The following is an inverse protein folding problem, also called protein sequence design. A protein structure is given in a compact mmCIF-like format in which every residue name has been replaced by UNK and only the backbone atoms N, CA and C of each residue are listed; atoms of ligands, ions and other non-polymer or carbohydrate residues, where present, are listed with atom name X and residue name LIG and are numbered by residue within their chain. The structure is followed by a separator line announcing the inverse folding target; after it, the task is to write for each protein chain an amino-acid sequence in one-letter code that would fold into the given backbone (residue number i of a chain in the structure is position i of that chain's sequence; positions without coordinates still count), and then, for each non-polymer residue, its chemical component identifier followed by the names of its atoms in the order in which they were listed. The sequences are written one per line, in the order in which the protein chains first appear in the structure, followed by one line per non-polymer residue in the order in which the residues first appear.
data_IF_181941861522
#
_entry.id   IF_181941861522
#
_cell.length_a   1.000
_cell.length_b   1.000
_cell.length_c   1.000
_cell.angle_alpha   90.00
_cell.angle_beta   90.00
_cell.angle_gamma   90.00
#
_symmetry.space_group_name_H-M   'P 1'
#
loop_
_entity.id
_entity.type
_entity.pdbx_description
1 polymer ?
#
# COMPACT_ATOMS: atom_id res chain seq x y z
N UNK A 1 21.89 7.02 -43.44
CA UNK A 1 20.33 6.96 -42.63
C UNK A 1 20.22 7.83 -41.67
N UNK A 2 19.94 9.10 -42.89
CA UNK A 2 19.58 10.57 -42.29
C UNK A 2 18.35 11.30 -43.14
N UNK A 3 17.45 11.16 -42.68
CA UNK A 3 15.95 11.57 -42.37
C UNK A 3 14.81 11.52 -41.60
N UNK A 4 14.94 11.66 -40.43
CA UNK A 4 13.80 12.15 -39.63
C UNK A 4 13.48 13.38 -39.74
N UNK A 5 12.30 13.80 -40.11
CA UNK A 5 11.48 15.45 -40.53
C UNK A 5 11.25 16.26 -39.30
N UNK A 6 11.83 17.50 -39.62
CA UNK A 6 11.34 18.35 -38.29
C UNK A 6 9.78 18.99 -38.72
N UNK A 7 9.01 18.19 -39.32
CA UNK A 7 8.02 18.68 -39.37
C UNK A 7 6.90 17.80 -38.56
N UNK A 8 7.39 17.13 -37.84
CA UNK A 8 6.46 16.07 -36.72
C UNK A 8 6.07 17.10 -35.52
N UNK A 9 7.27 17.82 -35.15
CA UNK A 9 7.50 18.87 -34.11
C UNK A 9 6.52 20.30 -33.56
N UNK A 10 6.41 20.68 -34.84
CA UNK A 10 5.69 21.64 -35.24
C UNK A 10 4.20 21.46 -35.25
N UNK A 11 3.53 20.07 -35.54
CA UNK A 11 2.18 19.85 -35.38
C UNK A 11 1.63 19.41 -34.26
N UNK A 12 2.56 18.60 -33.45
CA UNK A 12 2.65 18.65 -31.79
C UNK A 12 2.51 19.72 -30.95
N UNK A 13 2.94 21.19 -31.48
CA UNK A 13 3.47 22.22 -30.79
C UNK A 13 2.21 23.04 -31.25
N UNK A 14 1.12 22.78 -31.84
CA UNK A 14 0.00 23.61 -32.42
C UNK A 14 -1.10 23.06 -31.72
N UNK A 15 -1.21 21.39 -31.33
CA UNK A 15 -2.16 21.03 -30.71
C UNK A 15 -1.80 21.07 -29.51
N UNK A 16 -0.97 21.52 -28.55
CA UNK A 16 -0.78 21.15 -27.38
C UNK A 16 -1.22 23.11 -27.02
N UNK A 17 -1.04 24.15 -27.68
CA UNK A 17 -1.95 25.70 -27.33
C UNK A 17 -3.05 25.67 -27.99
N UNK A 18 -3.50 25.00 -28.54
CA UNK A 18 -5.12 25.08 -28.54
C UNK A 18 -5.87 24.45 -27.82
N UNK A 19 -5.46 23.44 -26.82
CA UNK A 19 -5.94 22.64 -25.68
C UNK A 19 -5.73 23.59 -24.59
N UNK A 20 -5.18 24.90 -24.49
CA UNK A 20 -4.56 25.74 -23.38
C UNK A 20 -5.34 26.55 -23.43
N UNK A 21 -6.11 27.25 -24.48
CA UNK A 21 -7.04 28.40 -24.87
C UNK A 21 -8.29 28.22 -24.15
N UNK A 22 -8.64 26.98 -24.26
CA UNK A 22 -10.32 25.93 -23.88
C UNK A 22 -10.13 25.98 -22.30
N UNK A 23 -9.14 26.06 -21.69
CA UNK A 23 -9.13 26.30 -20.58
C UNK A 23 -9.38 27.07 -19.39
N UNK A 24 -9.26 28.84 -20.16
CA UNK A 24 -9.63 29.76 -19.60
C UNK A 24 -11.11 30.59 -19.44
N UNK A 25 -12.13 29.94 -19.90
CA UNK A 25 -13.24 30.30 -19.84
C UNK A 25 -14.36 29.70 -18.90
N UNK A 26 -14.29 29.35 -18.18
CA UNK A 26 -15.44 28.76 -16.69
C UNK A 26 -14.82 29.25 -15.52
N UNK A 27 -15.10 30.40 -15.15
CA UNK A 27 -15.29 31.16 -13.53
C UNK A 27 -16.61 31.32 -13.58
N UNK A 28 -17.10 30.64 -12.36
CA UNK A 28 -18.64 30.96 -12.20
C UNK A 28 -18.81 32.02 -11.11
N UNK A 29 -19.55 32.89 -11.28
CA UNK A 29 -19.53 33.73 -10.21
C UNK A 29 -20.63 33.70 -9.39
N UNK A 30 -19.63 33.97 -7.97
CA UNK A 30 -20.13 33.93 -6.81
C UNK A 30 -21.86 35.16 -6.55
N UNK A 31 -22.74 34.68 -6.65
CA UNK A 31 -23.83 36.02 -6.13
C UNK A 31 -24.37 35.42 -4.43
N UNK A 32 -24.28 36.18 -3.83
CA UNK A 32 -24.93 36.05 -2.75
C UNK A 32 -25.65 37.00 -2.59
N UNK A 33 -27.12 36.71 -2.12
CA UNK A 33 -28.59 37.59 -1.77
C UNK A 33 -29.45 36.40 -2.13
N UNK A 34 -30.57 36.14 -1.12
CA UNK A 34 -30.86 36.99 0.19
C UNK A 34 -31.49 35.95 0.78
N UNK A 35 -31.36 35.49 2.54
CA UNK A 35 -31.92 34.81 3.10
C UNK A 35 -33.03 35.93 4.37
N UNK A 36 -34.16 36.00 4.01
CA UNK A 36 -34.87 36.30 4.44
C UNK A 36 -35.06 35.97 6.06
N UNK A 37 -34.53 37.30 6.80
CA UNK A 37 -35.24 37.24 8.40
C UNK A 37 -36.75 37.46 8.18
N UNK A 38 -37.14 36.36 8.65
CA UNK A 38 -38.00 36.62 9.77
C UNK A 38 -38.34 36.39 11.31
N UNK A 39 -37.24 37.41 11.22
CA UNK A 39 -37.80 37.24 13.17
C UNK A 39 -39.16 37.88 13.64
N UNK A 40 -39.33 36.81 14.75
CA UNK A 40 -40.06 37.52 15.72
C UNK A 40 -39.36 37.06 16.97
N UNK A 41 -39.42 37.89 17.48
CA UNK A 41 -38.97 37.85 18.78
C UNK A 41 -39.83 37.79 20.02
N UNK A 42 -39.93 36.82 20.72
CA UNK A 42 -40.90 37.09 22.31
C UNK A 42 -39.72 37.71 22.50
N UNK A 43 -40.31 39.15 23.63
CA UNK A 43 -39.59 39.84 24.63
C UNK A 43 -40.83 40.95 25.08
N UNK A 44 -41.82 40.24 25.98
CA UNK A 44 -41.58 40.92 27.81
C UNK A 44 -41.62 42.45 27.74
N UNK A 45 -42.97 42.79 27.38
CA UNK A 45 -42.61 44.65 28.37
C UNK A 45 -43.78 44.28 29.15
N UNK A 46 -43.51 44.63 30.84
CA UNK A 46 -43.82 44.72 32.00
C UNK A 46 -44.02 46.07 31.80
N UNK A 47 -45.63 46.68 31.98
CA UNK A 47 -45.62 47.95 32.46
C UNK A 47 -47.14 47.50 33.57
N UNK A 48 -46.82 47.37 35.40
CA UNK A 48 -47.67 47.53 36.14
C UNK A 48 -48.89 48.01 36.11
N UNK A 49 -49.59 47.72 37.07
CA UNK A 49 -50.40 48.51 38.01
C UNK A 49 -51.53 49.61 37.53
N UNK A 50 -52.45 49.57 37.42
CA UNK A 50 -53.46 50.35 38.69
C UNK A 50 -54.57 49.35 39.42
N UNK A 51 -54.52 49.59 40.56
CA UNK A 51 -55.36 49.11 41.32
C UNK A 51 -56.74 49.26 40.83
N UNK A 52 -57.77 48.01 41.71
CA UNK A 52 -58.94 48.61 42.07
C UNK A 52 -59.23 47.42 42.98
N UNK A 53 -59.35 48.02 44.35
CA UNK A 53 -60.22 46.81 45.31
C UNK A 53 -61.32 46.33 44.94
N UNK A 54 -61.55 44.22 45.07
CA UNK A 54 -62.50 44.04 45.36
C UNK A 54 -62.14 42.89 46.18
N UNK A 55 -62.03 43.01 47.36
CA UNK A 55 -62.37 42.15 48.67
C UNK A 55 -64.05 41.38 48.46
N UNK A 56 -64.03 40.50 49.19
CA UNK A 56 -64.98 39.39 49.38
C UNK A 56 -65.53 38.27 48.38
N UNK A 57 -65.85 36.91 48.73
CA UNK A 57 -66.71 36.12 48.08
C UNK A 57 -66.46 35.03 47.09
N UNK A 58 -65.19 34.70 46.85
CA UNK A 58 -64.86 33.55 45.94
C UNK A 58 -65.11 32.21 46.31
N UNK A 59 -64.70 32.05 47.49
CA UNK A 59 -64.31 30.88 48.61
C UNK A 59 -65.95 30.34 48.50
N UNK A 60 -67.07 30.81 49.08
CA UNK A 60 -68.47 30.42 49.46
C UNK A 60 -69.21 29.96 47.62
N UNK A 61 -68.93 30.50 46.43
CA UNK A 61 -68.86 30.15 45.59
C UNK A 61 -68.63 28.87 45.15
N UNK A 62 -67.44 28.72 45.20
CA UNK A 62 -66.25 27.52 44.89
C UNK A 62 -67.04 26.37 46.04
N UNK A 63 -66.91 26.33 46.68
CA UNK A 63 -67.96 25.38 48.25
C UNK A 63 -69.43 25.13 47.55
N UNK A 64 -70.18 25.66 47.65
CA UNK A 64 -71.74 25.79 46.96
C UNK A 64 -71.13 25.08 45.55
N UNK A 65 -70.66 25.04 44.46
CA UNK A 65 -70.44 24.84 43.38
C UNK A 65 -70.21 22.87 43.20
N UNK A 66 -69.23 22.52 44.17
CA UNK A 66 -68.25 21.41 44.64
C UNK A 66 -69.61 20.66 45.17
N UNK A 67 -70.62 20.79 45.91
CA UNK A 67 -71.82 20.08 46.09
C UNK A 67 -73.22 19.66 45.38
N UNK A 68 -72.99 20.60 44.58
CA UNK A 68 -74.22 20.25 43.37
C UNK A 68 -73.81 18.87 42.55
N UNK A 69 -74.53 17.96 41.97
CA UNK A 69 -74.50 16.64 41.31
C UNK A 69 -74.45 17.78 40.03
N UNK A 70 -72.39 17.33 39.43
CA UNK A 70 -72.25 17.64 38.02
C UNK A 70 -72.80 16.54 36.91
N UNK A 71 -73.70 17.38 35.62
CA UNK A 71 -74.13 16.02 34.89
C UNK A 71 -72.89 16.66 33.29
N UNK A 72 -71.97 15.55 33.21
CA UNK A 72 -71.15 15.83 31.92
C UNK A 72 -71.62 15.02 31.12
N UNK A 73 -71.79 15.02 30.01
CA UNK A 73 -72.10 14.30 28.03
C UNK A 73 -70.47 13.88 27.85
N UNK A 74 -70.73 12.67 27.58
CA UNK A 74 -69.27 12.13 27.03
C UNK A 74 -69.57 11.48 26.02
N UNK A 75 -68.67 11.65 24.69
CA UNK A 75 -68.86 11.60 23.75
C UNK A 75 -68.01 10.36 23.26
N UNK A 76 -67.80 9.07 22.88
CA UNK A 76 -66.84 8.45 22.60
C UNK A 76 -66.92 7.22 21.90
N UNK A 77 -65.88 6.66 21.14
CA UNK A 77 -66.06 5.80 19.67
C UNK A 77 -66.45 4.40 20.26
N UNK A 78 -66.33 3.84 21.27
CA UNK A 78 -67.26 2.65 22.09
C UNK A 78 -67.36 2.86 23.44
N UNK A 79 -68.81 2.19 23.96
CA UNK A 79 -68.82 2.05 25.47
C UNK A 79 -67.92 1.65 26.11
N UNK A 80 -67.03 0.65 25.93
CA UNK A 80 -65.93 0.24 26.30
C UNK A 80 -64.65 0.79 26.88
N UNK A 81 -64.75 2.24 26.22
CA UNK A 81 -63.59 2.87 26.76
C UNK A 81 -64.02 3.43 28.34
N UNK A 82 -65.08 3.69 28.66
CA UNK A 82 -65.62 4.17 30.33
C UNK A 82 -65.37 3.39 30.93
N UNK A 83 -64.31 3.63 32.39
CA UNK A 83 -63.17 3.23 33.13
C UNK A 83 -64.36 3.02 34.44
N UNK A 84 -65.44 3.82 34.32
CA UNK A 84 -65.84 3.60 36.09
C UNK A 84 -67.54 3.43 35.45
N UNK A 85 -68.12 3.16 37.02
CA UNK A 85 -69.06 2.37 37.40
C UNK A 85 -69.68 2.89 38.90
N UNK A 86 -71.29 2.83 38.34
CA UNK A 86 -72.03 3.31 39.29
C UNK A 86 -72.08 3.32 40.99
N UNK A 87 -71.87 4.15 41.87
CA UNK A 87 -71.49 3.64 42.97
C UNK A 87 -69.61 4.10 43.42
N UNK A 88 -69.12 3.95 42.32
CA UNK A 88 -67.51 4.30 42.64
C UNK A 88 -67.50 5.89 42.93
N UNK A 89 -66.19 5.29 44.34
CA UNK A 89 -65.89 6.65 44.36
C UNK A 89 -64.76 7.43 43.52
N UNK A 90 -64.47 8.65 43.07
CA UNK A 90 -63.78 8.87 42.05
C UNK A 90 -63.08 10.69 42.45
N UNK A 91 -62.14 10.47 42.60
CA UNK A 91 -61.09 11.78 42.99
C UNK A 91 -60.71 13.11 41.70
N UNK A 92 -60.78 13.93 41.96
CA UNK A 92 -60.28 15.14 41.39
C UNK A 92 -58.93 14.57 40.14
N UNK A 93 -58.94 14.29 38.69
CA UNK A 93 -57.67 13.82 38.18
C UNK A 93 -58.54 12.42 37.79
N UNK A 94 -59.01 11.23 38.42
CA UNK A 94 -59.31 10.13 37.84
C UNK A 94 -59.86 10.07 36.55
N UNK A 95 -59.09 9.18 35.96
CA UNK A 95 -59.91 9.00 34.31
C UNK A 95 -61.09 8.05 34.67
N UNK A 96 -62.00 8.52 34.26
CA UNK A 96 -63.57 8.49 33.19
C UNK A 96 -63.47 7.87 32.13
N UNK A 97 -63.09 8.14 31.29
CA UNK A 97 -62.75 7.38 30.21
C UNK A 97 -61.36 7.43 28.69
N UNK A 98 -61.17 6.78 29.13
CA UNK A 98 -59.83 6.11 28.25
C UNK A 98 -59.70 4.93 27.01
N UNK A 99 -59.39 5.38 26.06
CA UNK A 99 -59.26 4.14 25.08
C UNK A 99 -57.87 3.59 24.89
N UNK A 100 -57.20 2.87 26.45
CA UNK A 100 -56.17 2.17 26.70
C UNK A 100 -55.40 1.45 25.65
N UNK A 101 -56.37 0.66 24.75
CA UNK A 101 -55.79 -0.46 24.07
C UNK A 101 -54.90 0.29 23.06
N UNK A 102 -55.68 1.20 22.44
CA UNK A 102 -54.74 1.92 21.49
C UNK A 102 -54.12 2.27 22.07
N UNK A 103 -54.18 3.04 23.24
CA UNK A 103 -52.80 3.85 23.97
C UNK A 103 -51.74 2.89 24.11
N UNK A 104 -52.00 1.73 24.52
CA UNK A 104 -51.24 0.93 24.88
C UNK A 104 -50.40 0.13 23.55
N UNK A 105 -51.02 0.45 22.62
CA UNK A 105 -50.55 -0.59 21.26
C UNK A 105 -49.39 0.94 20.43
N UNK A 106 -49.79 1.85 20.70
CA UNK A 106 -49.09 2.99 19.73
C UNK A 106 -48.02 3.57 20.86
N UNK A 107 -48.34 2.69 22.41
CA UNK A 107 -47.09 3.43 23.47
C UNK A 107 -46.08 1.85 22.94
N UNK A 108 -46.59 1.10 22.62
CA UNK A 108 -45.88 -0.45 22.11
C UNK A 108 -44.80 0.14 21.08
N UNK A 109 -45.81 0.35 20.14
CA UNK A 109 -45.10 0.88 18.58
C UNK A 109 -43.86 2.15 18.81
N UNK A 110 -44.39 3.35 19.79
CA UNK A 110 -43.28 3.70 20.22
C UNK A 110 -42.34 3.47 21.12
N UNK A 111 -42.41 2.54 21.57
CA UNK A 111 -40.97 2.10 22.62
C UNK A 111 -40.15 1.25 21.59
N UNK A 112 -40.91 0.14 20.63
CA UNK A 112 -40.29 -0.19 19.41
C UNK A 112 -39.01 0.66 18.28
N UNK A 113 -39.94 1.81 17.91
CA UNK A 113 -38.87 2.33 16.82
C UNK A 113 -37.94 2.95 17.72
N UNK A 114 -38.19 3.72 19.26
CA UNK A 114 -37.12 4.02 20.03
C UNK A 114 -35.99 3.01 20.00
N UNK A 115 -36.31 1.70 20.31
CA UNK A 115 -35.17 0.78 20.17
C UNK A 115 -34.64 0.60 18.68
N UNK A 116 -35.51 0.41 17.56
CA UNK A 116 -34.62 0.75 16.40
C UNK A 116 -33.63 2.24 16.13
N UNK A 117 -34.14 3.02 16.54
CA UNK A 117 -32.96 4.50 16.58
C UNK A 117 -31.94 3.79 17.22
N UNK A 118 -31.97 3.89 19.07
CA UNK A 118 -31.08 3.25 19.46
C UNK A 118 -29.88 2.77 18.75
N UNK A 119 -30.57 0.74 18.56
CA UNK A 119 -29.66 -0.06 17.81
C UNK A 119 -28.99 0.78 16.57
N UNK A 120 -29.68 1.69 15.73
CA UNK A 120 -29.16 2.22 15.06
C UNK A 120 -27.94 3.31 14.99
N UNK A 121 -28.32 4.53 16.26
CA UNK A 121 -27.12 4.94 16.49
C UNK A 121 -25.75 4.30 17.43
N UNK A 122 -25.98 2.95 17.85
CA UNK A 122 -25.46 2.37 18.17
C UNK A 122 -24.31 1.72 17.06
N UNK A 123 -24.79 1.44 16.00
CA UNK A 123 -24.57 0.66 14.96
C UNK A 123 -22.91 1.31 14.63
N UNK A 124 -22.13 0.73 14.87
CA UNK A 124 -20.65 2.00 14.72
C UNK A 124 -20.29 1.78 13.48
N UNK A 125 -19.82 2.35 12.15
CA UNK A 125 -19.72 2.13 10.88
C UNK A 125 -18.16 2.15 11.20
N UNK A 126 -17.73 1.51 10.61
CA UNK A 126 -16.24 1.30 10.46
C UNK A 126 -15.50 2.28 10.04
N UNK A 127 -14.38 2.75 10.16
CA UNK A 127 -13.86 4.05 9.40
C UNK A 127 -13.14 3.64 8.70
N UNK A 128 -12.59 3.86 7.46
CA UNK A 128 -11.72 3.72 6.31
C UNK A 128 -10.13 3.83 6.78
N UNK A 129 -9.58 2.96 6.68
CA UNK A 129 -7.83 2.84 6.73
C UNK A 129 -7.07 3.67 6.36
N UNK A 130 -6.16 4.68 6.55
CA UNK A 130 -5.85 5.32 6.10
C UNK A 130 -4.80 4.99 5.31
N UNK A 131 -3.92 4.81 4.35
CA UNK A 131 -2.56 4.25 3.46
C UNK A 131 -1.66 4.97 4.95
N UNK A 132 -0.42 3.82 4.89
CA UNK A 132 0.48 3.50 5.39
C UNK A 132 1.74 4.43 4.92
N UNK A 133 2.13 6.12 5.13
CA UNK A 133 3.14 6.68 4.25
C UNK A 133 4.56 5.56 4.47
N UNK A 134 4.87 5.38 3.12
CA UNK A 134 5.62 4.25 3.16
C UNK A 134 7.39 4.98 2.87
N UNK A 135 8.14 4.34 3.68
CA UNK A 135 9.72 4.50 4.17
C UNK A 135 10.27 4.71 2.72
N UNK A 136 10.51 5.86 2.37
CA UNK A 136 11.00 6.08 1.05
C UNK A 136 12.58 4.90 0.42
N UNK A 137 12.47 4.52 -0.61
CA UNK A 137 13.71 3.77 -0.93
C UNK A 137 15.29 4.30 -0.45
N UNK A 138 15.90 3.60 0.22
CA UNK A 138 17.47 4.45 0.19
C UNK A 138 18.23 4.53 -1.02
N UNK A 139 18.31 5.91 -1.76
CA UNK A 139 18.93 5.68 -2.84
C UNK A 139 20.38 5.07 -2.91
N UNK A 140 20.83 4.66 -3.95
CA UNK A 140 21.63 3.98 -4.60
C UNK A 140 23.19 4.55 -4.47
N UNK A 141 24.36 4.25 -3.78
CA UNK A 141 25.35 4.69 -3.68
C UNK A 141 25.81 5.81 -5.10
N UNK A 142 26.79 6.45 -5.57
CA UNK A 142 26.47 6.72 -6.51
C UNK A 142 27.68 5.77 -7.42
N UNK A 143 27.75 5.55 -8.80
CA UNK A 143 28.59 4.01 -9.07
C UNK A 143 30.18 4.98 -9.39
N UNK A 144 31.36 4.18 -8.49
CA UNK A 144 32.68 4.55 -8.23
C UNK A 144 33.32 3.00 -8.84
N UNK A 145 34.09 3.52 -9.88
CA UNK A 145 35.29 2.95 -10.67
C UNK A 145 36.54 3.10 -10.03
N UNK A 146 36.61 3.42 -9.23
CA UNK A 146 38.60 3.83 -9.09
C UNK A 146 39.04 2.90 -8.95
N UNK A 147 38.67 1.61 -7.92
CA UNK A 147 39.44 0.24 -7.99
C UNK A 147 40.05 0.20 -9.88
N UNK A 148 39.07 -0.26 -10.15
CA UNK A 148 39.08 -0.24 -11.62
C UNK A 148 39.89 0.40 -12.84
N UNK A 149 39.24 1.20 -12.48
CA UNK A 149 40.58 2.53 -13.18
C UNK A 149 41.88 2.58 -12.68
N UNK A 150 42.23 2.43 -11.92
CA UNK A 150 43.62 2.49 -10.98
C UNK A 150 44.27 1.22 -11.60
N UNK A 151 43.66 0.11 -11.18
CA UNK A 151 44.26 -1.57 -11.88
C UNK A 151 44.46 -1.27 -13.19
N UNK A 152 43.31 -0.32 -14.38
CA UNK A 152 43.76 -0.26 -15.68
C UNK A 152 44.86 0.49 -15.99
N UNK A 153 45.29 1.62 -15.03
CA UNK A 153 46.30 2.40 -15.40
C UNK A 153 47.64 1.77 -15.29
N UNK A 154 47.65 0.55 -13.77
CA UNK A 154 49.03 0.51 -13.55
C UNK A 154 49.05 -0.63 -14.91
N UNK A 155 48.45 -1.80 -15.06
CA UNK A 155 48.10 -2.44 -16.24
C UNK A 155 48.75 -1.77 -17.43
N UNK A 156 48.08 -0.76 -17.46
CA UNK A 156 48.81 0.11 -19.10
C UNK A 156 50.01 0.76 -18.69
N UNK A 157 50.69 0.75 -17.41
CA UNK A 157 51.89 1.33 -17.26
C UNK A 157 53.49 0.54 -17.42
N UNK A 158 52.70 -1.05 -17.11
CA UNK A 158 53.42 -2.33 -16.75
C UNK A 158 53.29 -2.62 -18.35
N UNK A 159 52.51 -2.37 -18.94
CA UNK A 159 52.56 -2.64 -20.76
C UNK A 159 53.77 -1.64 -21.37
N UNK A 160 53.57 -0.27 -21.04
CA UNK A 160 54.11 0.70 -22.00
C UNK A 160 55.71 0.38 -21.39
N UNK A 161 55.98 0.12 -19.87
CA UNK A 161 57.67 -0.89 -19.44
C UNK A 161 58.03 -1.61 -20.35
N UNK A 162 56.87 -2.65 -20.50
CA UNK A 162 57.53 -4.19 -21.21
C UNK A 162 57.43 -3.61 -22.49
N UNK A 163 56.87 -2.67 -23.03
CA UNK A 163 57.54 -2.48 -24.32
C UNK A 163 58.52 -1.96 -24.94
N UNK A 164 58.85 -0.67 -23.89
CA UNK A 164 59.99 0.00 -23.92
C UNK A 164 61.54 -0.49 -23.58
N UNK A 165 61.25 -1.32 -23.19
CA UNK A 165 62.18 -2.53 -22.56
C UNK A 165 62.47 -3.58 -23.66
N UNK A 166 61.83 -4.03 -24.31
CA UNK A 166 61.87 -5.30 -25.64
C UNK A 166 62.29 -3.75 -26.61
N UNK A 167 61.90 -2.92 -26.85
CA UNK A 167 62.30 -2.03 -27.92
C UNK A 167 63.69 -1.68 -27.54
N UNK A 168 63.92 -1.31 -26.85
CA UNK A 168 65.05 -0.49 -25.67
C UNK A 168 65.97 -1.86 -26.28
N UNK A 169 65.90 -3.21 -25.87
CA UNK A 169 66.76 -4.49 -25.78
C UNK A 169 66.88 -4.77 -27.54
N UNK A 170 65.88 -4.88 -28.48
CA UNK A 170 65.97 -5.49 -29.37
C UNK A 170 67.36 -5.27 -30.68
N UNK A 171 67.58 -4.54 -31.18
CA UNK A 171 68.73 -4.12 -31.62
C UNK A 171 69.98 -4.42 -31.09
N UNK A 172 70.29 -4.59 -29.51
CA UNK A 172 71.27 -5.03 -29.26
C UNK A 172 71.35 -6.86 -29.10
N UNK A 173 70.29 -7.16 -28.94
CA UNK A 173 70.26 -8.74 -29.06
C UNK A 173 70.26 -9.43 -30.44
N UNK A 174 69.55 -8.57 -31.64
CA UNK A 174 69.40 -9.01 -32.86
C UNK A 174 71.08 -9.33 -33.44
N UNK A 175 72.25 -8.01 -32.84
CA UNK A 175 73.39 -8.10 -33.37
C UNK A 175 74.07 -9.30 -33.37
N UNK A 176 74.97 -9.89 -33.87
CA UNK A 176 75.89 -10.59 -33.62
C UNK A 176 76.85 -10.23 -32.80
N UNK A 177 77.43 -11.26 -31.50
CA UNK A 177 78.29 -10.54 -30.78
C UNK A 177 79.61 -10.32 -31.45
N UNK A 178 79.90 -8.93 -31.77
CA UNK A 178 81.48 -8.26 -32.45
C UNK A 178 82.73 -9.40 -31.75
N UNK A 179 82.65 -9.50 -30.62
CA UNK A 179 84.48 -9.91 -30.12
C UNK A 179 84.12 -11.64 -30.28
N UNK A 180 82.79 -12.02 -29.93
CA UNK A 180 82.67 -13.56 -30.54
C UNK A 180 82.89 -14.08 -31.97
N UNK A 181 82.65 -13.10 -32.74
CA UNK A 181 82.15 -13.24 -34.70
C UNK A 181 83.97 -13.21 -34.40
N UNK A 182 84.85 -11.99 -34.16
CA UNK A 182 86.15 -11.68 -34.64
C UNK A 182 87.24 -13.14 -33.86
N UNK A 183 86.67 -13.66 -32.86
CA UNK A 183 87.23 -14.94 -32.45
C UNK A 183 87.18 -16.29 -32.99
N UNK A 184 86.05 -16.32 -34.06
CA UNK A 184 85.67 -17.06 -34.42
C UNK A 184 86.79 -17.22 -36.37
N UNK A 185 86.12 -15.15 -36.78
CA UNK A 185 87.40 -15.33 -37.73
C UNK A 185 88.57 -15.57 -37.65
N UNK A 186 89.33 -15.39 -36.65
CA UNK A 186 90.57 -15.40 -36.33
C UNK A 186 90.70 -16.91 -36.30
N UNK A 187 90.23 -17.68 -35.77
CA UNK A 187 90.17 -19.17 -35.77
C UNK A 187 90.30 -19.99 -36.97
N UNK A 188 89.84 -19.24 -38.20
CA UNK A 188 89.54 -19.46 -39.24
C UNK A 188 90.34 -19.23 -40.18
N UNK A 189 90.87 -18.04 -39.94
CA UNK A 189 92.22 -17.33 -40.56
C UNK A 189 93.67 -17.97 -40.01
N UNK A 190 93.61 -19.21 -38.53
CA UNK A 190 94.65 -19.63 -37.99
C UNK A 190 94.56 -20.89 -39.10
N UNK A 191 93.08 -21.49 -39.32
CA UNK A 191 92.69 -23.07 -40.43
C UNK A 191 93.55 -22.53 -41.36
N UNK A 192 93.42 -21.30 -42.00
CA UNK A 192 93.44 -21.68 -43.39
C UNK A 192 95.24 -21.73 -43.24
N UNK A 193 96.23 -20.67 -42.61
CA UNK A 193 96.89 -21.07 -42.59
C UNK A 193 97.88 -22.14 -42.28
N UNK A 194 97.41 -22.81 -41.33
CA UNK A 194 97.51 -24.15 -41.28
C UNK A 194 97.01 -25.13 -42.38
N UNK A 195 96.43 -24.71 -43.02
CA UNK A 195 96.06 -25.99 -43.86
C UNK A 195 96.83 -25.59 -45.20
N UNK A 196 96.90 -24.12 -45.45
CA UNK A 196 98.46 -23.65 -46.30
C UNK A 196 99.35 -24.74 -46.22
N UNK A 197 99.85 -24.52 -45.10
CA UNK A 197 101.36 -25.03 -44.39
C UNK A 197 101.40 -26.69 -44.88
N UNK A 198 100.94 -27.41 -44.34
CA UNK A 198 100.23 -28.62 -44.87
C UNK A 198 100.22 -29.32 -46.34
N UNK A 199 99.36 -28.10 -47.13
CA UNK A 199 99.63 -28.48 -48.45
C UNK A 199 100.83 -27.92 -49.17
N UNK A 200 101.28 -27.39 -48.79
CA UNK A 200 103.16 -26.32 -48.91
C UNK A 200 104.06 -27.98 -48.96
N UNK A 201 104.00 -28.23 -47.64
CA UNK A 201 104.40 -29.44 -47.24
C UNK A 201 104.42 -30.29 -48.21
N UNK A 202 103.52 -30.95 -48.27
CA UNK A 202 103.04 -32.06 -49.26
C UNK A 202 103.75 -31.76 -50.69
N UNK A 203 103.30 -30.60 -51.49
CA UNK A 203 103.63 -30.49 -52.54
C UNK A 203 105.46 -30.59 -52.73
N UNK A 204 106.12 -30.08 -51.60
CA UNK A 204 107.27 -30.32 -51.03
C UNK A 204 107.81 -32.08 -51.29
N UNK A 205 107.41 -32.38 -50.47
CA UNK A 205 107.81 -33.75 -50.26
C UNK A 205 107.43 -34.67 -51.47
N UNK A 206 106.54 -34.02 -52.65
CA UNK A 206 106.31 -34.93 -53.73
C UNK A 206 107.29 -34.54 -54.75
N UNK A 207 107.76 -33.35 -54.68
CA UNK A 207 108.63 -32.61 -55.69
C UNK A 207 109.78 -33.39 -54.95
N UNK A 208 110.16 -33.98 -54.04
CA UNK A 208 111.28 -34.53 -53.35
C UNK A 208 111.13 -36.14 -53.76
N UNK A 209 110.32 -36.32 -53.96
CA UNK A 209 110.06 -38.05 -54.41
C UNK A 209 110.69 -38.18 -55.62
N UNK A 210 109.87 -37.28 -56.41
CA UNK A 210 110.34 -37.19 -57.56
C UNK A 210 111.95 -36.92 -58.36
N UNK A 211 112.03 -36.31 -57.42
CA UNK A 211 113.76 -36.01 -57.17
C UNK A 211 114.82 -37.09 -57.11
N UNK A 212 113.90 -38.09 -56.01
CA UNK A 212 114.89 -39.16 -55.93
C UNK A 212 116.08 -39.04 -54.70
N UNK A 213 115.62 -38.03 -53.40
CA UNK A 213 116.78 -37.27 -52.60
C UNK A 213 116.69 -38.75 -51.71
N UNK A 214 117.85 -38.57 -50.83
CA UNK A 214 118.04 -39.79 -50.15
C UNK A 214 117.16 -39.93 -48.80
N UNK A 215 116.96 -41.58 -48.25
CA UNK A 215 116.03 -41.63 -47.82
C UNK A 215 115.41 -41.13 -46.37
N UNK A 216 116.69 -40.44 -45.40
CA UNK A 216 116.62 -40.19 -44.18
C UNK A 216 115.85 -38.51 -44.44
N UNK A 217 116.23 -37.67 -45.46
CA UNK A 217 115.66 -36.35 -45.68
C UNK A 217 114.16 -36.72 -45.22
N UNK A 218 113.88 -37.42 -46.31
CA UNK A 218 112.25 -37.95 -46.86
C UNK A 218 111.91 -38.22 -45.36
N UNK A 219 112.39 -39.01 -44.60
CA UNK A 219 111.74 -39.25 -42.94
C UNK A 219 111.52 -38.15 -41.79
N UNK A 220 112.62 -37.45 -42.18
CA UNK A 220 112.75 -36.18 -41.28
C UNK A 220 111.41 -35.14 -42.08
N UNK A 221 110.99 -35.37 -42.82
CA UNK A 221 110.01 -33.67 -43.77
C UNK A 221 109.19 -34.97 -43.46
N UNK A 222 108.53 -36.13 -43.40
CA UNK A 222 107.76 -36.86 -43.08
C UNK A 222 107.46 -37.01 -42.01
N UNK A 223 107.93 -36.78 -41.08
CA UNK A 223 107.98 -36.31 -39.24
C UNK A 223 107.32 -34.75 -39.74
N UNK A 224 107.69 -33.73 -40.26
CA UNK A 224 107.35 -32.49 -40.03
C UNK A 224 106.05 -32.07 -40.77
N UNK A 225 105.72 -32.88 -41.73
CA UNK A 225 104.18 -33.34 -42.00
C UNK A 225 103.35 -33.61 -40.86
N UNK A 226 103.58 -34.82 -40.43
CA UNK A 226 102.71 -34.83 -39.63
C UNK A 226 102.78 -34.81 -37.98
N UNK A 227 103.51 -33.80 -37.91
CA UNK A 227 103.18 -32.28 -36.73
C UNK A 227 102.48 -31.42 -37.84
N UNK A 228 102.57 -30.49 -38.45
CA UNK A 228 101.97 -29.75 -38.87
C UNK A 228 100.36 -30.38 -39.25
N UNK A 229 100.02 -31.18 -39.67
CA UNK A 229 99.01 -32.29 -40.05
C UNK A 229 98.15 -31.81 -38.17
N UNK A 230 99.13 -32.38 -37.16
CA UNK A 230 98.39 -32.08 -35.89
C UNK A 230 98.12 -30.59 -35.27
N UNK A 231 99.36 -29.73 -35.81
CA UNK A 231 99.14 -28.19 -35.97
C UNK A 231 97.75 -28.12 -36.57
N UNK A 232 97.29 -28.38 -37.82
CA UNK A 232 95.60 -28.55 -38.62
C UNK A 232 94.60 -28.95 -37.67
N UNK A 233 95.13 -29.63 -36.73
CA UNK A 233 93.80 -30.83 -36.21
C UNK A 233 93.49 -29.73 -35.07
N UNK A 234 94.82 -29.18 -34.34
CA UNK A 234 94.50 -28.08 -33.27
C UNK A 234 93.69 -26.75 -33.61
N UNK A 235 94.12 -26.26 -34.97
CA UNK A 235 93.48 -25.38 -35.13
C UNK A 235 91.83 -25.69 -36.33
N UNK A 236 91.64 -26.86 -36.14
CA UNK A 236 90.47 -26.98 -36.62
C UNK A 236 89.62 -26.94 -35.41
N UNK A 237 89.80 -27.92 -34.27
CA UNK A 237 89.11 -27.91 -32.99
C UNK A 237 89.11 -26.18 -32.22
N UNK A 238 89.82 -25.60 -32.46
CA UNK A 238 90.12 -24.07 -32.13
C UNK A 238 88.74 -23.58 -32.85
N UNK A 239 88.78 -23.84 -34.19
CA UNK A 239 87.41 -23.09 -34.88
C UNK A 239 86.25 -23.57 -34.27
N UNK A 240 86.35 -25.15 -34.36
CA UNK A 240 84.87 -25.69 -33.68
C UNK A 240 84.34 -24.95 -32.38
N UNK A 241 85.65 -24.78 -31.49
CA UNK A 241 85.10 -23.86 -30.25
C UNK A 241 84.30 -22.57 -30.42
N UNK A 242 85.32 -21.75 -31.15
CA UNK A 242 84.47 -20.48 -31.32
C UNK A 242 83.43 -20.66 -32.35
N UNK A 243 83.00 -21.26 -33.28
CA UNK A 243 82.22 -21.40 -33.66
C UNK A 243 80.91 -21.81 -32.92
N UNK A 244 80.72 -22.46 -31.75
CA UNK A 244 80.19 -23.52 -30.72
C UNK A 244 80.01 -21.99 -29.94
N UNK A 245 80.84 -21.57 -29.62
CA UNK A 245 80.90 -19.87 -28.34
C UNK A 245 79.97 -19.02 -29.30
N UNK A 246 80.15 -18.89 -30.53
CA UNK A 246 79.42 -17.72 -30.91
C UNK A 246 78.02 -18.21 -31.52
N UNK A 247 77.68 -19.41 -31.76
CA UNK A 247 76.09 -20.17 -31.68
C UNK A 247 75.69 -20.04 -30.42
N UNK A 248 76.39 -20.63 -29.08
CA UNK A 248 75.87 -20.44 -27.75
C UNK A 248 75.24 -18.97 -27.58
N UNK A 249 76.11 -17.79 -27.83
CA UNK A 249 75.86 -16.48 -27.69
C UNK A 249 74.79 -15.93 -28.61
N UNK A 250 74.28 -16.38 -29.60
CA UNK A 250 73.12 -16.23 -30.57
C UNK A 250 71.85 -16.94 -29.83
N UNK A 251 72.04 -18.27 -29.44
CA UNK A 251 70.67 -18.67 -28.60
C UNK A 251 70.76 -17.91 -27.24
N UNK A 252 71.19 -17.38 -26.42
CA UNK A 252 71.02 -16.94 -25.19
C UNK A 252 70.76 -15.43 -25.78
N UNK A 253 71.03 -15.00 -26.67
CA UNK A 253 70.15 -13.71 -27.38
C UNK A 253 69.10 -13.41 -27.31
N UNK A 254 68.49 -15.13 -28.58
CA UNK A 254 67.12 -15.54 -29.14
C UNK A 254 66.48 -15.76 -27.63
N UNK A 255 66.87 -16.38 -26.45
CA UNK A 255 66.32 -16.71 -25.84
C UNK A 255 65.55 -15.32 -24.67
N UNK A 256 66.48 -14.56 -24.56
CA UNK A 256 66.32 -13.10 -23.86
C UNK A 256 65.36 -12.35 -24.48
N UNK A 257 65.24 -12.29 -26.20
CA UNK A 257 64.44 -11.80 -27.03
C UNK A 257 63.03 -12.01 -26.79
N UNK A 258 63.07 -13.47 -26.59
CA UNK A 258 62.01 -14.30 -26.93
C UNK A 258 60.94 -14.19 -24.62
N UNK A 259 62.06 -14.24 -23.79
CA UNK A 259 61.59 -13.80 -22.83
C UNK A 259 60.94 -12.45 -22.84
N UNK A 260 61.64 -11.20 -23.49
CA UNK A 260 60.96 -10.00 -23.36
C UNK A 260 59.37 -9.94 -24.26
N UNK A 261 59.25 -10.39 -25.16
CA UNK A 261 57.74 -11.07 -26.32
C UNK A 261 56.93 -11.31 -25.28
N UNK A 262 57.23 -12.44 -24.43
CA UNK A 262 56.26 -13.06 -23.43
C UNK A 262 55.90 -12.04 -22.59
N UNK A 263 56.94 -11.38 -21.71
CA UNK A 263 56.68 -10.34 -20.69
C UNK A 263 55.64 -9.11 -21.71
N UNK A 264 56.11 -8.60 -22.84
CA UNK A 264 55.11 -7.72 -23.39
C UNK A 264 53.35 -8.11 -23.60
N UNK A 265 53.22 -9.51 -24.03
CA UNK A 265 52.24 -10.36 -23.94
C UNK A 265 51.43 -10.62 -22.73
N UNK A 266 52.26 -10.46 -21.80
CA UNK A 266 51.38 -11.28 -20.25
C UNK A 266 51.06 -9.58 -19.54
N UNK A 267 51.94 -8.50 -19.38
CA UNK A 267 51.21 -7.16 -19.26
C UNK A 267 49.97 -6.95 -20.32
N UNK A 268 50.04 -7.07 -22.01
CA UNK A 268 49.20 -6.99 -22.42
C UNK A 268 47.91 -7.84 -21.92
N UNK A 269 47.80 -8.65 -21.90
CA UNK A 269 46.79 -9.92 -21.06
C UNK A 269 46.62 -9.27 -19.76
N UNK A 270 47.53 -8.74 -18.99
CA UNK A 270 47.14 -7.69 -17.59
C UNK A 270 46.11 -6.51 -17.78
N UNK A 271 46.42 -6.44 -19.00
CA UNK A 271 45.01 -4.91 -19.27
C UNK A 271 44.23 -5.36 -19.76
N UNK A 272 43.95 -6.21 -20.73
CA UNK A 272 42.46 -7.17 -21.21
C UNK A 272 41.87 -7.59 -19.95
N UNK A 273 42.49 -7.78 -19.02
CA UNK A 273 41.93 -8.34 -17.85
C UNK A 273 41.24 -7.41 -16.73
N UNK A 274 41.85 -6.07 -16.48
CA UNK A 274 41.55 -5.50 -15.77
C UNK A 274 40.45 -4.73 -16.55
N UNK A 275 40.62 -4.29 -18.07
CA UNK A 275 39.85 -3.62 -19.00
C UNK A 275 38.13 -4.71 -18.52
N UNK A 276 38.34 -5.69 -18.70
CA UNK A 276 37.08 -6.93 -18.70
C UNK A 276 36.60 -6.56 -17.11
N UNK A 277 37.19 -6.44 -16.36
CA UNK A 277 37.03 -6.53 -15.04
C UNK A 277 36.06 -4.89 -14.46
N UNK A 278 36.23 -3.87 -15.31
CA UNK A 278 35.94 -2.62 -15.46
C UNK A 278 34.50 -3.02 -16.05
N UNK A 279 34.52 -3.76 -17.06
CA UNK A 279 33.01 -3.91 -18.02
C UNK A 279 32.31 -4.59 -17.09
N UNK A 280 32.81 -5.65 -16.26
CA UNK A 280 32.02 -6.38 -15.33
C UNK A 280 31.40 -5.55 -14.48
N UNK A 281 32.43 -5.02 -13.63
CA UNK A 281 31.64 -3.64 -12.85
C UNK A 281 30.73 -2.96 -13.27
N UNK A 282 30.84 -2.49 -14.29
CA UNK A 282 29.82 -1.66 -15.24
C UNK A 282 28.75 -2.32 -15.40
N UNK A 283 28.65 -3.48 -15.98
CA UNK A 283 27.48 -4.46 -15.86
C UNK A 283 26.65 -4.69 -14.49
N UNK A 284 27.49 -5.25 -13.58
CA UNK A 284 26.66 -5.17 -12.37
C UNK A 284 25.78 -4.17 -11.63
N UNK A 285 26.63 -2.77 -12.02
CA UNK A 285 26.23 -2.06 -11.97
C UNK A 285 24.76 -1.39 -12.26
N UNK A 286 24.71 -1.47 -13.83
CA UNK A 286 23.38 -1.14 -14.51
C UNK A 286 22.65 -2.15 -14.08
N UNK A 287 22.70 -3.78 -13.50
CA UNK A 287 21.49 -4.57 -12.94
C UNK A 287 21.06 -4.13 -11.93
N UNK A 288 22.02 -3.46 -10.75
CA UNK A 288 21.72 -2.89 -9.14
C UNK A 288 20.86 -2.17 -9.45
N UNK A 289 21.23 -0.85 -10.62
CA UNK A 289 20.18 0.37 -11.38
C UNK A 289 18.89 -0.28 -11.28
N UNK A 290 18.93 -1.38 -12.42
CA UNK A 290 17.71 -1.73 -12.85
C UNK A 290 16.62 -2.02 -11.58
N UNK A 291 17.49 -2.86 -11.14
CA UNK A 291 16.52 -3.66 -9.87
C UNK A 291 15.96 -2.79 -8.88
N UNK A 292 16.80 -2.10 -8.41
CA UNK A 292 16.12 -0.18 -8.02
C UNK A 292 15.27 0.09 -8.56
N UNK A 293 15.20 0.63 -9.85
CA UNK A 293 14.45 1.03 -10.98
C UNK A 293 12.77 0.42 -10.57
N UNK A 294 12.90 -1.08 -10.91
CA UNK A 294 11.86 -1.77 -10.83
C UNK A 294 10.99 -1.82 -9.38
N UNK A 295 12.02 -1.84 -8.41
CA UNK A 295 11.18 -1.97 -6.98
C UNK A 295 10.57 -0.39 -7.09
N UNK A 296 11.50 0.58 -7.07
CA UNK A 296 10.74 2.06 -7.31
C UNK A 296 9.37 2.25 -7.62
N UNK A 297 9.50 1.46 -8.75
CA UNK A 297 7.90 1.47 -9.56
C UNK A 297 6.98 0.87 -9.15
N UNK A 298 7.19 -0.54 -8.68
CA UNK A 298 6.33 -1.30 -7.57
C UNK A 298 6.02 -0.69 -6.36
N UNK A 299 7.03 -0.10 -5.70
CA UNK A 299 6.46 0.57 -4.77
C UNK A 299 5.36 2.16 -4.58
N UNK A 300 5.85 2.40 -5.87
CA UNK A 300 4.57 3.70 -6.63
C UNK A 300 3.23 2.96 -7.01
N UNK A 301 3.73 1.96 -7.52
CA UNK A 301 2.19 1.35 -8.03
C UNK A 301 1.26 1.14 -7.22
N UNK A 302 2.40 0.46 -5.47
CA UNK A 302 1.42 0.19 -4.70
C UNK A 302 0.67 1.07 -3.55
N UNK A 303 1.56 2.36 -3.74
CA UNK A 303 1.17 3.35 -3.21
C UNK A 303 -0.24 4.03 -3.60
N UNK A 304 -0.43 4.32 -5.53
CA UNK A 304 -1.67 4.06 -6.18
C UNK A 304 -2.68 3.52 -5.81
N UNK A 305 -2.31 2.44 -5.70
CA UNK A 305 -3.00 1.13 -5.71
C UNK A 305 -3.96 1.30 -4.19
N UNK A 306 -3.06 1.78 -2.70
CA UNK A 306 -3.71 1.98 -1.77
C UNK A 306 -4.31 3.41 -1.49
N UNK A 307 -4.12 4.07 -2.15
CA UNK A 307 -4.53 5.07 -2.75
C UNK A 307 -6.00 5.73 -3.03
N UNK A 308 -6.34 5.00 -4.32
CA UNK A 308 -7.53 4.14 -4.97
C UNK A 308 -8.15 3.87 -4.02
N UNK A 309 -8.02 2.82 -3.10
CA UNK A 309 -8.74 1.84 -2.46
C UNK A 309 -9.03 2.64 -1.24
N UNK A 310 -8.40 3.36 -0.87
CA UNK A 310 -8.56 4.47 0.74
C UNK A 310 -9.85 5.30 0.17
N UNK A 311 -9.61 5.91 -0.94
CA UNK A 311 -10.72 6.98 -1.71
C UNK A 311 -11.95 6.06 -2.04
N UNK A 312 -12.08 4.77 -2.83
CA UNK A 312 -13.22 3.81 -2.53
C UNK A 312 -13.39 3.41 -1.28
N UNK A 313 -13.34 3.30 -0.35
CA UNK A 313 -13.38 3.26 1.07
C UNK A 313 -14.17 4.23 2.11
N UNK A 314 -13.61 5.50 1.78
CA UNK A 314 -14.45 6.60 2.12
C UNK A 314 -15.92 7.32 1.37
N UNK A 315 -15.89 6.74 0.37
CA UNK A 315 -16.77 7.26 -0.57
C UNK A 315 -18.21 5.96 0.26
N UNK A 316 -17.66 4.48 -0.14
CA UNK A 316 -18.22 3.50 0.88
C UNK A 316 -18.93 3.90 2.31
N UNK A 317 -17.75 4.57 3.24
CA UNK A 317 -18.21 5.21 4.28
C UNK A 317 -19.00 6.21 4.70
N UNK A 318 -18.87 7.24 3.72
CA UNK A 318 -19.62 8.01 3.40
C UNK A 318 -21.58 8.03 2.86
N UNK A 319 -21.55 6.92 2.07
CA UNK A 319 -22.33 6.27 1.99
C UNK A 319 -23.62 5.76 2.97
N UNK A 320 -22.68 4.64 3.71
CA UNK A 320 -23.12 4.25 4.94
C UNK A 320 -23.75 5.57 6.01
N UNK A 321 -23.02 6.01 6.17
CA UNK A 321 -23.26 7.38 7.10
C UNK A 321 -24.72 7.97 7.11
N UNK A 322 -24.69 8.72 5.53
CA UNK A 322 -25.78 8.91 4.97
C UNK A 322 -27.26 8.50 4.92
N UNK A 323 -27.10 6.42 4.64
CA UNK A 323 -27.84 5.97 4.26
C UNK A 323 -28.43 5.90 6.07
N UNK A 324 -27.74 5.56 7.05
CA UNK A 324 -27.83 5.39 8.60
C UNK A 324 -28.67 7.32 8.78
N UNK A 325 -28.32 7.85 8.94
CA UNK A 325 -29.03 9.70 8.55
C UNK A 325 -30.39 9.50 8.07
N UNK A 326 -30.32 9.05 6.63
CA UNK A 326 -31.62 8.77 6.48
C UNK A 326 -32.68 8.14 6.89
N UNK A 327 -32.34 6.68 7.67
CA UNK A 327 -33.20 5.59 8.56
C UNK A 327 -33.12 6.60 9.92
N UNK A 328 -31.86 7.21 10.34
CA UNK A 328 -33.04 7.65 11.22
C UNK A 328 -33.74 8.71 11.80
N UNK A 329 -33.32 9.86 10.44
CA UNK A 329 -34.71 11.08 10.17
C UNK A 329 -36.16 10.20 9.74
N UNK A 330 -36.07 9.11 9.12
CA UNK A 330 -37.51 8.56 8.61
C UNK A 330 -38.06 7.86 9.98
N UNK A 331 -37.29 7.21 10.53
CA UNK A 331 -37.79 6.92 12.09
C UNK A 331 -38.52 7.58 13.14
N UNK A 332 -37.55 9.06 13.31
CA UNK A 332 -37.76 9.96 14.01
C UNK A 332 -39.30 10.73 13.41
N UNK A 333 -39.45 10.59 12.16
CA UNK A 333 -40.72 10.94 11.44
C UNK A 333 -41.75 10.18 11.99
N UNK A 334 -41.75 8.86 12.13
CA UNK A 334 -42.26 7.49 12.41
C UNK A 334 -42.66 7.85 13.87
N UNK A 335 -41.60 8.56 14.99
CA UNK A 335 -42.04 8.69 16.04
C UNK A 335 -43.00 9.61 16.32
N UNK A 336 -42.48 10.84 15.89
CA UNK A 336 -42.91 11.84 16.01
C UNK A 336 -44.76 11.88 15.55
N UNK A 337 -45.23 10.87 14.57
CA UNK A 337 -46.49 10.59 14.05
C UNK A 337 -47.38 10.04 15.01
N UNK A 338 -46.61 9.00 16.16
CA UNK A 338 -46.95 8.41 16.50
C UNK A 338 -47.07 9.05 18.11
N UNK A 339 -46.04 9.78 18.10
CA UNK A 339 -46.33 10.95 19.42
C UNK A 339 -47.77 11.95 19.54
N UNK A 340 -48.31 12.14 17.98
CA UNK A 340 -49.13 12.83 17.58
C UNK A 340 -50.54 12.34 17.31
N UNK A 341 -50.50 10.89 17.27
CA UNK A 341 -52.08 10.09 17.62
C UNK A 341 -52.09 9.94 19.30
N UNK A 342 -50.62 9.29 19.69
CA UNK A 342 -50.78 9.30 21.08
C UNK A 342 -51.68 10.57 21.40
N UNK A 343 -51.25 11.82 21.98
CA UNK A 343 -52.03 13.05 22.16
C UNK A 343 -53.16 13.39 21.40
N UNK A 344 -53.70 12.92 20.55
CA UNK A 344 -54.96 12.67 19.66
C UNK A 344 -56.21 11.89 20.74
N UNK A 345 -55.59 10.57 21.59
CA UNK A 345 -56.22 9.61 22.10
C UNK A 345 -56.91 10.95 23.14
N UNK A 346 -58.26 10.92 22.97
CA UNK A 346 -58.73 11.67 23.99
C UNK A 346 -58.94 10.98 25.61
N UNK A 347 -58.57 11.67 26.66
CA UNK A 347 -58.12 11.29 27.85
C UNK A 347 -59.54 12.35 28.81
N UNK A 348 -60.42 11.74 29.67
CA UNK A 348 -61.38 12.26 30.04
C UNK A 348 -61.27 11.93 31.49
N UNK A 349 -60.81 12.82 32.47
CA UNK A 349 -60.72 12.74 33.60
C UNK A 349 -61.54 13.60 34.43
N UNK A 350 -61.69 12.97 35.91
CA UNK A 350 -62.80 13.74 36.88
C UNK A 350 -62.97 15.35 36.94
N UNK A 351 -63.55 16.21 36.83
CA UNK A 351 -62.87 17.71 37.31
C UNK A 351 -63.23 17.93 38.92
N UNK A 352 -63.66 17.02 39.50
CA UNK A 352 -64.20 17.07 40.84
C UNK A 352 -63.82 15.50 42.02
N UNK A 353 -63.82 15.83 43.38
CA UNK A 353 -63.50 14.53 44.10
C UNK A 353 -65.30 14.27 44.44
N UNK A 354 -66.21 13.00 44.34
CA UNK A 354 -67.54 12.41 44.29
C UNK A 354 -67.51 11.29 44.15
N UNK A 355 -68.84 10.71 43.80
CA UNK A 355 -69.48 9.37 43.67
C UNK A 355 -70.17 9.36 42.21
N UNK A 356 -70.35 8.73 41.67
CA UNK A 356 -71.12 8.20 40.48
C UNK A 356 -72.39 8.34 40.58
N UNK A 357 -73.33 9.09 40.41
CA UNK A 357 -74.57 8.71 41.03
C UNK A 357 -75.29 8.05 40.11
N UNK A 358 -75.17 8.37 38.67
CA UNK A 358 -75.60 7.55 37.78
C UNK A 358 -74.88 8.14 36.07
N UNK A 359 -74.81 6.58 35.91
CA UNK A 359 -75.16 6.59 34.08
C UNK A 359 -75.76 6.84 33.32
N UNK A 360 -76.13 7.18 32.46
CA UNK A 360 -77.10 7.00 31.36
C UNK A 360 -76.85 5.87 30.47
N UNK A 361 -77.71 5.28 29.74
CA UNK A 361 -77.39 4.25 29.08
C UNK A 361 -76.98 5.04 27.53
N UNK A 362 -75.90 4.39 26.50
CA UNK A 362 -75.54 4.76 25.59
C UNK A 362 -76.14 4.80 24.56
N UNK A 363 -76.03 6.06 23.82
CA UNK A 363 -76.68 6.65 23.01
C UNK A 363 -75.97 6.73 21.54
N UNK A 364 -75.93 5.75 20.48
CA UNK A 364 -74.95 5.87 19.61
C UNK A 364 -75.84 6.73 18.30
N UNK A 365 -74.95 7.60 17.99
CA UNK A 365 -75.37 8.13 16.68
C UNK A 365 -73.84 7.97 15.71
N UNK A 366 -74.08 7.91 14.16
CA UNK A 366 -73.06 7.43 13.47
C UNK A 366 -71.64 7.01 14.00
N UNK A 367 -71.41 5.48 14.45
CA UNK A 367 -70.49 5.43 15.08
C UNK A 367 -69.97 6.00 16.26
N UNK A 368 -70.92 7.43 17.11
CA UNK A 368 -70.23 7.62 18.41
C UNK A 368 -71.06 7.28 18.95
N UNK A 369 -70.89 7.26 20.37
CA UNK A 369 -71.88 6.99 21.29
C UNK A 369 -71.10 8.09 22.43
N UNK A 370 -72.88 8.34 22.93
CA UNK A 370 -72.96 9.68 23.50
C UNK A 370 -73.57 8.88 25.23
N UNK A 371 -72.64 9.07 26.09
CA UNK A 371 -73.60 8.73 27.95
C UNK A 371 -73.48 10.47 28.49
N UNK A 372 -74.69 10.26 29.63
CA UNK A 372 -74.55 11.18 30.53
C UNK A 372 -73.83 10.86 32.13
N UNK A 373 -72.76 11.16 32.13
CA UNK A 373 -72.43 10.68 33.64
C UNK A 373 -73.33 11.89 34.98
N UNK A 374 -73.16 11.97 35.30
CA UNK A 374 -73.66 12.08 36.85
C UNK A 374 -73.07 12.17 37.99
N UNK A 375 -72.29 12.81 38.77
CA UNK A 375 -71.16 12.72 39.51
C UNK A 375 -71.58 13.67 40.88
N UNK A 376 -71.66 13.21 42.22
CA UNK A 376 -72.33 14.03 43.11
C UNK A 376 -71.47 13.68 44.78
N UNK A 377 -71.14 14.74 45.48
CA UNK A 377 -70.27 14.72 46.58
C UNK A 377 -70.66 13.93 47.72
N UNK A 378 -71.51 13.28 47.64
CA UNK A 378 -72.60 12.31 48.62
C UNK A 378 -72.94 10.65 48.39
N UNK A 379 -72.35 10.35 49.40
CA UNK A 379 -72.67 8.20 48.73
C UNK A 379 -74.07 8.20 47.90
N UNK A 380 -74.04 7.81 47.40
CA UNK A 380 -75.56 7.34 46.45
C UNK A 380 -76.31 6.23 47.10
N UNK A 381 -77.14 6.58 47.69
CA UNK A 381 -77.88 5.29 49.03
C UNK A 381 -78.19 4.46 48.37
N UNK A 382 -77.79 3.38 48.09
CA UNK A 382 -78.64 2.09 47.51
C UNK A 382 -79.99 2.08 48.52
N UNK A 383 -80.91 2.30 47.12
CA UNK A 383 -82.46 2.51 47.67
C UNK A 383 -83.30 1.51 46.16
N UNK A 384 -82.86 0.08 46.48
CA UNK A 384 -83.85 -0.56 45.71
C UNK A 384 -83.63 -2.14 46.80
N UNK A 385 -83.87 -2.29 47.62
CA UNK A 385 -84.28 -3.51 48.31
C UNK A 385 -85.84 -3.56 47.68
N UNK A 386 -85.63 -5.07 47.16
CA UNK A 386 -87.25 -5.49 46.28
C UNK A 386 -87.31 -6.99 46.26
N UNK A 387 -87.34 -7.64 48.11
CA UNK A 387 -87.98 -8.76 47.79
C UNK A 387 -87.55 -9.99 46.96
N UNK A 388 -86.69 -10.96 47.79
CA UNK A 388 -86.82 -12.11 47.53
C UNK A 388 -87.91 -12.55 47.36
N UNK A 389 -88.17 -13.57 46.52
CA UNK A 389 -89.35 -14.73 46.02
C UNK A 389 -88.31 -16.03 45.69
N UNK A 390 -88.64 -16.64 46.49
CA UNK A 390 -87.54 -17.85 46.50
C UNK A 390 -88.54 -19.07 45.57
N UNK A 391 -88.03 -19.28 44.41
CA UNK A 391 -88.81 -20.30 44.04
C UNK A 391 -87.79 -21.65 44.08
N UNK A 392 -87.51 -22.60 44.52
CA UNK A 392 -87.00 -23.73 44.99
C UNK A 392 -87.67 -24.71 43.16
N UNK A 393 -86.63 -24.97 42.92
CA UNK A 393 -86.82 -26.37 41.62
C UNK A 393 -85.44 -26.99 41.18
N UNK A 394 -84.64 -28.17 42.10
CA UNK A 394 -83.46 -28.85 41.78
C UNK A 394 -84.33 -29.87 41.75
N UNK A 395 -84.04 -31.01 41.12
CA UNK A 395 -82.71 -31.58 40.35
C UNK A 395 -83.15 -32.61 39.02
N UNK A 396 -82.33 -32.43 37.93
CA UNK A 396 -82.40 -33.19 36.94
C UNK A 396 -80.64 -33.09 36.51
N UNK A 397 -79.36 -33.03 36.76
CA UNK A 397 -78.63 -34.09 36.60
C UNK A 397 -78.32 -34.95 35.15
N UNK A 398 -76.67 -34.96 34.58
CA UNK A 398 -76.00 -35.50 33.56
C UNK A 398 -75.75 -34.72 32.70
N UNK A 399 -74.83 -34.35 31.86
CA UNK A 399 -73.22 -35.54 31.87
C UNK A 399 -71.98 -34.43 31.78
N UNK A 400 -71.21 -34.65 32.28
CA UNK A 400 -69.51 -34.79 31.98
C UNK A 400 -69.35 -34.42 30.41
N UNK A 401 -68.01 -33.59 30.31
CA UNK A 401 -66.96 -34.08 30.21
C UNK A 401 -66.01 -32.86 29.96
N UNK A 402 -65.09 -33.57 30.92
CA UNK A 402 -63.61 -32.97 31.06
C UNK A 402 -62.71 -33.66 29.77
N UNK A 403 -62.16 -32.80 29.11
CA UNK A 403 -60.66 -33.84 28.28
C UNK A 403 -59.68 -32.49 28.58
N UNK A 404 -58.77 -32.15 29.58
CA UNK A 404 -57.29 -32.06 29.27
C UNK A 404 -56.38 -32.88 28.59
N UNK A 405 -55.72 -32.28 27.47
CA UNK A 405 -54.57 -33.10 28.21
C UNK A 405 -53.60 -31.69 27.45
N UNK A 406 -52.64 -31.56 28.28
CA UNK A 406 -51.52 -32.00 28.50
C UNK A 406 -50.30 -31.36 27.65
N UNK A 407 -49.15 -30.90 28.33
CA UNK A 407 -47.92 -30.43 27.57
C UNK A 407 -46.95 -31.25 26.34
N UNK A 408 -46.95 -30.42 25.32
CA UNK A 408 -45.50 -31.61 25.07
C UNK A 408 -44.21 -30.07 24.47
N UNK A 409 -43.33 -30.50 25.26
CA UNK A 409 -42.22 -29.56 25.20
C UNK A 409 -41.48 -30.37 24.16
N UNK A 410 -41.17 -29.27 22.82
CA UNK A 410 -40.38 -29.84 21.58
C UNK A 410 -38.88 -29.14 21.83
N UNK A 411 -37.89 -30.27 21.48
CA UNK A 411 -36.64 -30.11 22.18
C UNK A 411 -35.89 -30.90 20.85
N UNK A 412 -35.35 -30.19 19.72
CA UNK A 412 -33.93 -30.40 19.47
C UNK A 412 -33.92 -31.82 18.06
N UNK A 413 -34.24 -31.36 17.19
CA UNK A 413 -32.74 -31.76 15.69
C UNK A 413 -32.66 -30.58 15.01
#
# INVERSE_FOLDING_TARGET
MNAFSRNNLITYCCVGIIGLLTLVKYSPSNQAANATKNTTNTTVENLSNEDEDGLSDNSAIAILQENRPLRMTLSVDSPSFLKVKVGQEIKQGDIISDNSLERTRLEKQKSSVVLQIDNLKNKTIPEPFKPKESLGLKPLPPPIFSEETAAISQSKLRLNQAIALLEARTPLLQSDNPERRAEAEKAEAGLQIASQKVEEQEQMIQSMKDMKLQSEILQHEEAKLKQLRSEMDGASSALDQAKAKLNASAILQQQELQQLQVNVRLAQSDLEVAESRLTAAQNRRQLTDYDANLNEARQQQQENQTQQEYSRQQQQYAQAVRDRDYQLAQLNISLTTIDDKLAQIPLVRSPRNGYIKRIKPWVGVNGRYTTTVTISAFVPSSKNGGSDRSTISNPSSTSQNSNTPAATTNRGR
#
